data_IF_275222199610
#
_entry.id   IF_275222199610
#
_cell.length_a   1.000
_cell.length_b   1.000
_cell.length_c   1.000
_cell.angle_alpha   90.00
_cell.angle_beta   90.00
_cell.angle_gamma   90.00
#
_symmetry.space_group_name_H-M   'P 1'
#
loop_
_entity.id
_entity.type
_entity.pdbx_description
1 polymer ?
#
# COMPACT_ATOMS: atom_id res chain seq x y z
N UNK A 1 15.28 17.55 -3.24
CA UNK A 1 16.05 16.29 -3.82
C UNK A 1 15.24 15.24 -3.45
N UNK A 2 14.42 14.49 -4.17
CA UNK A 2 13.83 13.30 -3.32
C UNK A 2 14.38 11.70 -4.83
N UNK A 3 15.29 11.58 -4.54
CA UNK A 3 15.81 10.08 -5.07
C UNK A 3 15.81 9.10 -4.33
N UNK A 4 14.43 8.15 -3.80
CA UNK A 4 14.53 6.98 -4.36
C UNK A 4 12.98 6.59 -4.35
N UNK A 5 12.43 6.74 -5.56
CA UNK A 5 10.90 6.83 -5.52
C UNK A 5 10.09 5.68 -4.83
N UNK A 6 10.32 4.76 -4.61
CA UNK A 6 9.82 3.63 -4.34
C UNK A 6 8.91 3.52 -3.05
N UNK A 7 7.58 2.97 -2.63
CA UNK A 7 7.27 2.85 -1.53
C UNK A 7 7.31 1.19 -0.98
N UNK A 8 8.06 0.56 -1.72
CA UNK A 8 8.66 -0.76 -1.03
C UNK A 8 8.51 -1.73 -2.36
N UNK A 9 9.09 -3.34 -2.19
CA UNK A 9 9.86 -4.19 -2.89
C UNK A 9 8.30 -4.35 -3.97
N UNK A 10 7.42 -3.94 -3.42
CA UNK A 10 6.27 -4.58 -4.24
C UNK A 10 5.88 -3.79 -5.76
N UNK A 11 6.33 -2.51 -5.39
CA UNK A 11 6.10 -1.67 -6.04
C UNK A 11 7.07 -1.52 -7.13
N UNK A 12 8.12 -1.63 -6.50
CA UNK A 12 9.34 -1.74 -7.78
C UNK A 12 9.31 -2.77 -8.43
N UNK A 13 8.69 -4.17 -8.07
CA UNK A 13 8.13 -5.43 -8.97
C UNK A 13 6.88 -5.24 -10.03
N UNK A 14 6.31 -3.87 -9.61
CA UNK A 14 4.91 -3.58 -10.33
C UNK A 14 5.66 -2.94 -11.45
N UNK A 15 6.78 -2.13 -11.33
CA UNK A 15 7.39 -1.05 -11.91
C UNK A 15 7.89 -2.05 -12.97
N UNK A 16 9.21 -2.92 -12.44
CA UNK A 16 9.65 -3.78 -13.35
C UNK A 16 8.49 -4.85 -14.32
N UNK A 17 7.41 -5.32 -13.96
CA UNK A 17 6.72 -6.46 -14.55
C UNK A 17 5.95 -5.31 -15.37
N UNK A 18 5.67 -4.03 -15.26
CA UNK A 18 5.14 -2.95 -16.30
C UNK A 18 6.08 -3.20 -17.42
N UNK A 19 7.18 -2.36 -17.15
CA UNK A 19 8.44 -2.37 -18.29
C UNK A 19 8.33 -3.19 -19.40
N UNK A 20 8.22 -4.68 -18.96
CA UNK A 20 8.19 -5.53 -19.61
C UNK A 20 7.15 -6.21 -20.22
N UNK A 21 6.35 -5.38 -20.14
CA UNK A 21 4.80 -5.45 -21.18
C UNK A 21 4.10 -7.32 -20.73
N UNK A 22 3.74 -7.28 -19.62
CA UNK A 22 3.16 -7.91 -19.45
C UNK A 22 2.62 -9.99 -20.14
N UNK A 23 3.86 -9.51 -20.90
CA UNK A 23 4.14 -11.58 -20.26
C UNK A 23 4.04 -12.05 -19.00
N UNK A 24 3.56 -12.14 -18.11
CA UNK A 24 3.40 -12.94 -16.95
C UNK A 24 3.54 -14.40 -17.27
N UNK A 25 4.75 -14.26 -18.35
CA UNK A 25 5.35 -15.83 -17.89
C UNK A 25 6.08 -16.45 -17.69
N UNK A 26 6.75 -17.74 -17.61
CA UNK A 26 7.87 -18.09 -16.51
C UNK A 26 9.06 -17.12 -17.15
N UNK A 27 9.18 -16.84 -18.49
CA UNK A 27 10.69 -16.20 -18.85
C UNK A 27 10.78 -14.34 -18.10
N UNK A 28 9.51 -14.30 -17.92
CA UNK A 28 9.65 -12.73 -17.04
C UNK A 28 9.63 -12.65 -15.75
N UNK A 29 9.53 -13.77 -15.11
CA UNK A 29 9.66 -13.55 -13.68
C UNK A 29 11.26 -13.93 -12.88
N UNK A 30 11.81 -14.94 -14.14
CA UNK A 30 13.17 -14.46 -14.08
C UNK A 30 13.96 -13.52 -14.20
N UNK A 31 13.84 -12.93 -15.39
CA UNK A 31 13.95 -11.62 -16.11
C UNK A 31 13.93 -10.38 -14.74
N UNK A 32 12.49 -10.54 -14.06
CA UNK A 32 12.47 -9.42 -13.36
C UNK A 32 12.82 -9.54 -12.22
N UNK A 33 13.59 -10.88 -11.63
CA UNK A 33 14.25 -11.52 -10.23
C UNK A 33 15.37 -10.87 -10.94
N UNK A 34 16.57 -10.94 -11.71
CA UNK A 34 17.13 -10.15 -12.09
C UNK A 34 17.31 -8.82 -11.81
N UNK A 35 16.67 -8.40 -12.71
CA UNK A 35 16.16 -6.64 -12.66
C UNK A 35 16.05 -6.41 -11.21
N UNK A 36 15.10 -7.10 -10.21
CA UNK A 36 15.16 -6.50 -8.90
C UNK A 36 16.66 -6.88 -8.12
N UNK A 37 17.20 -7.40 -8.50
CA UNK A 37 18.58 -8.21 -7.73
C UNK A 37 19.69 -7.03 -8.10
N UNK A 38 19.77 -6.69 -9.64
CA UNK A 38 20.20 -5.49 -10.04
C UNK A 38 20.33 -4.31 -9.53
N UNK A 39 18.74 -3.83 -9.37
CA UNK A 39 18.65 -2.69 -8.63
C UNK A 39 19.14 -2.71 -6.63
N UNK A 40 18.39 -3.86 -6.28
CA UNK A 40 18.76 -3.62 -4.78
C UNK A 40 20.66 -3.45 -4.87
N UNK A 41 21.59 -4.31 -5.32
CA UNK A 41 23.02 -3.95 -5.50
C UNK A 41 23.39 -2.52 -5.97
N UNK A 42 22.62 -2.08 -7.07
CA UNK A 42 23.44 -0.70 -7.22
C UNK A 42 22.79 0.13 -6.32
N UNK A 43 22.21 0.31 -5.42
CA UNK A 43 21.83 1.44 -4.21
C UNK A 43 22.97 0.79 -3.38
N UNK A 44 24.20 -0.13 -3.35
CA UNK A 44 25.17 -0.06 -2.25
C UNK A 44 24.94 -0.19 -0.93
N UNK A 45 25.74 0.32 0.54
CA UNK A 45 25.69 -0.35 1.49
C UNK A 45 24.58 0.96 2.30
N UNK A 46 24.58 1.80 1.30
CA UNK A 46 23.45 3.38 2.15
C UNK A 46 22.20 2.38 2.57
N UNK A 47 21.60 1.42 2.57
CA UNK A 47 20.36 0.50 2.68
C UNK A 47 20.25 1.33 3.77
N UNK A 48 18.95 2.12 4.57
CA UNK A 48 18.30 2.09 5.27
C UNK A 48 18.18 0.44 6.19
N UNK A 49 18.45 0.60 7.42
CA UNK A 49 18.36 -0.94 7.87
C UNK A 49 17.17 -1.43 7.85
N UNK A 50 16.02 -0.74 8.06
CA UNK A 50 14.36 -1.20 8.06
C UNK A 50 13.71 -1.19 6.97
N UNK A 51 14.51 -0.79 5.43
CA UNK A 51 13.78 -0.49 4.17
C UNK A 51 14.60 -1.89 4.24
N UNK A 52 16.02 -2.32 4.37
CA UNK A 52 16.40 -3.89 3.70
C UNK A 52 15.90 -5.00 3.87
N UNK A 53 14.71 -4.96 5.07
CA UNK A 53 14.17 -6.01 5.67
C UNK A 53 13.17 -6.78 4.88
N UNK A 54 12.62 -5.49 4.07
CA UNK A 54 11.36 -5.85 3.24
C UNK A 54 11.91 -6.56 1.76
N UNK A 55 13.04 -6.31 1.41
CA UNK A 55 13.55 -5.71 0.11
C UNK A 55 14.34 -7.44 -0.30
N UNK A 56 14.94 -7.84 1.34
CA UNK A 56 15.79 -8.79 1.67
C UNK A 56 14.89 -10.15 1.26
N UNK A 57 13.56 -9.91 2.33
CA UNK A 57 12.85 -11.12 2.20
C UNK A 57 11.89 -11.62 1.03
N UNK A 58 11.84 -10.37 0.14
CA UNK A 58 11.03 -11.14 -1.29
C UNK A 58 12.54 -11.13 -2.14
N UNK A 59 13.77 -10.43 -2.08
CA UNK A 59 14.85 -11.15 -3.43
C UNK A 59 14.72 -12.42 -2.45
N UNK A 60 15.18 -12.86 -1.74
CA UNK A 60 15.29 -14.43 -1.18
C UNK A 60 13.92 -15.44 -1.49
N UNK A 61 12.54 -14.71 -1.78
CA UNK A 61 11.55 -15.51 -2.28
C UNK A 61 11.79 -15.52 -3.80
N UNK A 62 12.07 -14.43 -4.19
CA UNK A 62 12.73 -14.71 -5.75
C UNK A 62 13.63 -15.48 -6.20
N UNK A 63 14.57 -15.57 -6.01
CA UNK A 63 15.95 -16.21 -5.83
C UNK A 63 15.62 -17.77 -5.89
N UNK A 64 14.91 -18.26 -4.64
CA UNK A 64 13.97 -19.83 -4.88
C UNK A 64 13.25 -19.73 -5.62
N UNK A 65 12.41 -19.24 -6.18
CA UNK A 65 11.82 -19.32 -6.93
C UNK A 65 12.94 -19.60 -8.66
N UNK A 66 13.68 -18.57 -8.61
CA UNK A 66 14.77 -18.85 -9.65
C UNK A 66 15.07 -20.23 -9.75
N UNK A 67 15.96 -20.40 -8.67
CA UNK A 67 16.48 -21.58 -8.49
C UNK A 67 16.19 -22.84 -8.56
N UNK A 68 14.86 -23.24 -8.05
CA UNK A 68 13.93 -24.17 -8.41
C UNK A 68 13.67 -24.65 -9.98
N UNK A 69 13.55 -23.42 -10.64
CA UNK A 69 12.62 -23.13 -11.94
C UNK A 69 14.53 -23.81 -13.02
N UNK A 70 15.58 -23.91 -12.29
CA UNK A 70 16.96 -23.82 -13.15
C UNK A 70 17.49 -24.90 -13.18
N UNK A 71 17.05 -25.80 -11.82
CA UNK A 71 17.45 -27.33 -12.08
C UNK A 71 16.75 -28.04 -13.01
N UNK A 72 17.52 -28.84 -13.46
CA UNK A 72 16.55 -30.11 -14.19
C UNK A 72 15.21 -30.40 -13.20
N UNK A 73 14.08 -30.52 -14.07
CA UNK A 73 12.50 -31.04 -13.50
C UNK A 73 12.82 -32.49 -13.47
N UNK A 74 13.24 -32.89 -11.83
CA UNK A 74 12.83 -33.76 -11.24
C UNK A 74 10.94 -33.79 -11.46
N UNK A 75 10.34 -34.82 -12.06
CA UNK A 75 8.79 -34.64 -11.42
C UNK A 75 8.12 -33.96 -10.23
N UNK A 76 7.32 -33.50 -10.10
CA UNK A 76 6.85 -32.74 -9.33
C UNK A 76 6.35 -33.95 -8.28
N UNK A 77 7.32 -34.28 -7.81
CA UNK A 77 7.33 -35.82 -6.54
C UNK A 77 7.12 -35.43 -5.39
N UNK A 78 7.85 -34.26 -4.74
CA UNK A 78 8.35 -34.19 -3.48
C UNK A 78 7.22 -32.52 -2.94
N UNK A 79 6.92 -32.93 -1.54
CA UNK A 79 6.54 -31.77 -0.50
C UNK A 79 6.93 -29.92 -0.90
N UNK A 80 8.64 -29.77 -1.40
CA UNK A 80 8.95 -28.72 -1.69
C UNK A 80 8.89 -27.78 -2.58
N UNK A 81 8.37 -28.80 -3.59
CA UNK A 81 8.14 -28.39 -5.00
C UNK A 81 6.66 -28.12 -4.86
N UNK A 82 5.99 -28.66 -4.00
CA UNK A 82 4.49 -27.77 -4.41
C UNK A 82 4.56 -26.67 -3.66
N UNK A 83 5.34 -26.57 -2.30
CA UNK A 83 5.29 -25.08 -1.30
C UNK A 83 6.06 -24.26 -1.97
N UNK A 84 6.79 -24.40 -3.10
CA UNK A 84 7.43 -23.33 -4.12
C UNK A 84 6.42 -22.84 -4.82
N UNK A 85 5.60 -23.75 -5.50
CA UNK A 85 4.44 -23.23 -6.42
C UNK A 85 3.72 -22.39 -5.70
N UNK A 86 2.96 -22.68 -4.22
CA UNK A 86 2.36 -21.87 -3.73
C UNK A 86 2.67 -20.54 -3.51
N UNK A 87 4.08 -20.47 -2.88
CA UNK A 87 4.96 -19.11 -2.73
C UNK A 87 4.96 -18.26 -3.72
N UNK A 88 5.21 -19.06 -5.18
CA UNK A 88 4.97 -17.96 -5.93
C UNK A 88 3.34 -17.60 -6.31
N UNK A 89 2.17 -18.54 -6.10
CA UNK A 89 0.82 -18.05 -6.31
C UNK A 89 0.11 -17.38 -5.21
N UNK A 90 1.27 -16.81 -3.90
CA UNK A 90 1.25 -16.00 -3.33
C UNK A 90 1.74 -14.87 -3.65
N UNK A 91 3.06 -15.10 -3.76
CA UNK A 91 3.60 -13.56 -4.13
C UNK A 91 2.94 -12.92 -5.44
N UNK A 92 2.39 -13.52 -6.30
CA UNK A 92 1.20 -12.95 -7.38
C UNK A 92 0.14 -12.44 -6.70
N UNK A 93 -0.50 -13.26 -5.87
CA UNK A 93 -1.81 -12.25 -4.79
C UNK A 93 -1.82 -11.39 -4.57
N UNK A 94 -0.49 -11.03 -3.75
CA UNK A 94 -0.05 -10.03 -2.94
C UNK A 94 0.29 -8.78 -3.80
N UNK A 95 0.97 -8.88 -5.25
CA UNK A 95 1.51 -8.40 -6.04
C UNK A 95 -0.23 -7.49 -6.66
N UNK A 96 -1.17 -8.18 -6.90
CA UNK A 96 -2.24 -8.03 -6.93
C UNK A 96 -3.34 -7.17 -6.61
N UNK A 97 -2.99 -7.68 -5.30
CA UNK A 97 -3.62 -7.02 -3.77
C UNK A 97 -2.73 -5.93 -4.12
N UNK A 98 -1.92 -5.00 -4.01
CA UNK A 98 -1.01 -4.11 -3.61
C UNK A 98 -1.48 -3.30 -5.09
N UNK A 99 -1.36 -3.68 -6.36
CA UNK A 99 -1.77 -3.22 -7.46
C UNK A 99 -3.11 -2.40 -7.61
N UNK A 100 -3.89 -3.24 -6.83
CA UNK A 100 -5.53 -3.01 -6.17
C UNK A 100 -5.67 -1.81 -5.70
N UNK A 101 -4.47 -1.86 -4.44
CA UNK A 101 -4.82 -0.64 -3.46
C UNK A 101 -3.82 0.42 -3.78
N UNK A 102 -3.32 0.44 -4.66
CA UNK A 102 -2.51 1.82 -5.09
C UNK A 102 -3.33 2.25 -6.26
N UNK A 103 -4.25 1.60 -7.19
CA UNK A 103 -5.17 2.42 -7.38
C UNK A 103 -6.48 2.82 -6.92
N UNK A 104 -6.76 2.34 -5.97
CA UNK A 104 -8.11 2.72 -5.09
C UNK A 104 -7.27 4.30 -3.95
N UNK A 105 -6.01 4.62 -4.18
CA UNK A 105 -5.44 5.66 -3.45
C UNK A 105 -4.91 6.73 -4.45
N UNK A 106 -4.61 6.04 -5.78
CA UNK A 106 -5.15 6.95 -6.92
C UNK A 106 -5.67 7.67 -7.15
N UNK A 107 -7.45 6.68 -6.44
CA UNK A 107 -8.58 6.87 -7.14
C UNK A 107 -9.08 8.09 -6.09
N UNK A 108 -8.75 7.79 -4.76
CA UNK A 108 -9.39 8.70 -3.33
C UNK A 108 -8.43 10.24 -3.59
N UNK A 109 -7.12 9.80 -3.81
CA UNK A 109 -6.14 11.26 -3.92
C UNK A 109 -6.77 12.11 -5.11
N UNK A 110 -7.19 11.45 -6.45
CA UNK A 110 -8.01 12.69 -7.42
C UNK A 110 -8.90 13.43 -7.22
N UNK A 111 -9.98 12.43 -6.30
CA UNK A 111 -11.19 12.76 -5.98
C UNK A 111 -10.82 14.30 -4.43
N UNK A 112 -10.18 13.83 -3.65
CA UNK A 112 -9.56 14.99 -3.10
C UNK A 112 -9.39 15.91 -3.67
N UNK A 113 -8.21 16.12 -4.84
CA UNK A 113 -8.02 17.36 -4.74
C UNK A 113 -8.97 17.84 -5.75
N UNK A 114 -10.35 17.30 -6.08
CA UNK A 114 -11.13 17.84 -7.18
C UNK A 114 -12.47 18.17 -6.46
N UNK A 115 -12.12 17.78 -4.76
CA UNK A 115 -13.19 18.25 -3.81
C UNK A 115 -12.64 19.20 -3.17
N UNK A 116 -11.40 19.61 -3.19
CA UNK A 116 -10.46 20.20 -2.43
C UNK A 116 -10.65 21.98 -2.25
N UNK A 117 -11.57 22.72 -3.37
CA UNK A 117 -12.19 23.51 -3.93
C UNK A 117 -13.57 23.65 -3.08
N UNK A 118 -14.52 22.73 -2.89
CA UNK A 118 -15.98 22.76 -2.42
C UNK A 118 -15.71 22.82 -0.67
N UNK A 119 -16.17 24.35 -0.28
CA UNK A 119 -16.51 24.25 0.79
C UNK A 119 -17.80 24.40 1.38
N UNK A 120 -18.48 23.34 2.38
CA UNK A 120 -19.72 23.52 2.57
C UNK A 120 -20.23 25.21 3.11
N UNK A 121 -21.73 25.39 2.96
CA UNK A 121 -22.21 26.72 3.24
C UNK A 121 -22.48 26.57 4.64
N UNK A 122 -21.94 27.17 5.63
CA UNK A 122 -22.55 27.17 7.21
C UNK A 122 -23.56 28.16 7.46
N UNK A 123 -24.73 27.34 7.05
CA UNK A 123 -26.14 28.40 6.85
C UNK A 123 -26.87 27.79 8.09
N UNK A 124 -27.84 28.79 9.12
CA UNK A 124 -28.42 28.36 9.91
C UNK A 124 -29.72 27.71 8.68
N UNK A 125 -30.56 26.74 9.25
CA UNK A 125 -31.22 25.71 8.96
C UNK A 125 -32.39 27.25 8.08
N UNK A 126 -33.35 26.38 7.36
CA UNK A 126 -34.59 27.81 7.41
C UNK A 126 -35.37 27.30 8.17
N UNK A 127 -36.31 28.50 8.39
CA UNK A 127 -37.39 28.82 9.73
C UNK A 127 -38.12 27.53 9.99
N UNK A 128 -38.68 27.02 8.71
CA UNK A 128 -39.39 25.76 8.94
C UNK A 128 -38.97 24.61 9.56
N UNK A 129 -37.86 24.65 8.91
CA UNK A 129 -37.06 23.18 9.62
C UNK A 129 -35.96 23.48 11.56
N UNK A 130 -35.96 25.01 11.66
CA UNK A 130 -35.27 25.26 12.77
C UNK A 130 -36.26 25.00 13.85
N UNK A 131 -37.80 25.22 13.38
CA UNK A 131 -38.61 24.83 14.12
C UNK A 131 -39.47 23.52 14.34
N UNK A 132 -38.53 22.67 14.11
CA UNK A 132 -38.97 20.87 14.20
C UNK A 132 -37.52 20.46 14.54
N UNK A 133 -36.91 21.20 15.42
CA UNK A 133 -35.38 20.91 16.10
C UNK A 133 -36.23 20.68 17.29
N UNK A 134 -35.60 19.00 18.24
CA UNK A 134 -35.98 18.84 19.53
C UNK A 134 -35.93 20.25 20.34
N UNK A 135 -36.21 20.33 21.63
CA UNK A 135 -36.27 21.28 22.23
C UNK A 135 -34.83 20.61 23.05
N UNK A 136 -33.67 21.73 22.84
CA UNK A 136 -32.43 21.64 23.72
C UNK A 136 -32.36 21.45 25.36
N UNK A 137 -32.31 20.36 25.65
CA UNK A 137 -31.85 19.71 26.82
C UNK A 137 -30.61 19.86 27.35
N UNK A 138 -30.18 20.79 27.72
CA UNK A 138 -28.78 20.97 28.17
C UNK A 138 -28.28 20.30 29.65
N UNK A 139 -28.16 19.01 29.60
CA UNK A 139 -27.40 18.15 30.60
C UNK A 139 -26.70 18.70 31.20
N UNK A 140 -25.84 19.61 30.70
CA UNK A 140 -24.47 20.02 31.61
C UNK A 140 -24.75 21.35 32.03
N UNK A 141 -24.16 21.40 33.60
CA UNK A 141 -24.17 22.62 34.01
C UNK A 141 -23.35 23.46 34.01
N UNK A 142 -22.82 24.44 34.27
CA UNK A 142 -21.58 25.57 34.22
C UNK A 142 -20.24 24.90 34.61
N UNK A 143 -20.34 23.89 35.37
CA UNK A 143 -18.59 22.97 35.65
C UNK A 143 -18.70 22.28 34.71
N UNK A 144 -19.91 21.38 33.96
CA UNK A 144 -19.46 20.25 32.96
C UNK A 144 -19.52 21.44 31.86
N UNK A 145 -20.13 22.49 31.31
CA UNK A 145 -19.57 23.30 30.21
C UNK A 145 -18.08 23.81 30.25
N UNK A 146 -17.75 24.01 31.75
CA UNK A 146 -16.07 24.35 31.63
C UNK A 146 -15.04 23.52 31.39
N UNK A 147 -15.49 22.34 32.00
CA UNK A 147 -14.23 21.37 31.35
C UNK A 147 -14.28 20.53 30.07
N UNK A 148 -16.05 20.73 29.65
CA UNK A 148 -15.60 20.67 27.64
C UNK A 148 -14.98 22.01 27.27
N UNK A 149 -14.68 22.98 27.62
CA UNK A 149 -14.20 24.17 27.12
C UNK A 149 -12.56 23.92 27.24
N UNK A 150 -11.75 23.28 28.80
CA UNK A 150 -10.71 22.86 28.58
C UNK A 150 -10.25 21.97 27.61
N UNK A 151 -11.14 20.98 27.32
CA UNK A 151 -11.04 20.24 26.23
C UNK A 151 -11.05 20.53 25.33
N UNK A 152 -11.84 21.20 24.45
CA UNK A 152 -11.84 21.89 23.23
C UNK A 152 -10.40 23.22 22.81
N UNK A 153 -10.33 23.63 24.54
CA UNK A 153 -9.30 24.63 23.70
C UNK A 153 -7.67 24.23 24.03
N UNK A 154 -7.30 22.69 24.08
CA UNK A 154 -6.70 22.34 24.45
C UNK A 154 -5.59 22.10 22.98
N UNK A 155 -4.11 22.62 23.20
CA UNK A 155 -3.36 22.68 21.81
C UNK A 155 -3.08 21.28 21.34
N UNK A 156 -3.18 20.81 20.27
CA UNK A 156 -3.27 19.70 19.60
C UNK A 156 -1.36 19.17 19.62
#
# INVERSE_FOLDING_TARGET
MVLDNFEGPFDLLLQLISAHKLDVTEVALSRVTDDFIAHLRSRGPEWDLDHATEFLVVAATLLDLKAARLLPAAEVEDEADLALLEARDLLFARLLQYRAYKRAAEFMHRRMEAEERRHPRTVSLEPAHAALLPEVVLRVGPEGLARLAVLAMRPR
#
